data_IF_197150188546
#
_entry.id   IF_197150188546
#
_cell.length_a   1.000
_cell.length_b   1.000
_cell.length_c   1.000
_cell.angle_alpha   90.00
_cell.angle_beta   90.00
_cell.angle_gamma   90.00
#
_symmetry.space_group_name_H-M   'P 1'
#
loop_
_entity.id
_entity.type
_entity.pdbx_description
1 polymer ?
#
# COMPACT_ATOMS: atom_id res chain seq x y z
N UNK A 1 -14.78 -16.06 -8.09
CA UNK A 1 -14.24 -14.53 -7.23
C UNK A 1 -13.59 -13.28 -7.90
N UNK A 2 -14.36 -13.12 -8.86
CA UNK A 2 -13.70 -12.02 -10.00
C UNK A 2 -14.93 -11.08 -9.70
N UNK A 3 -15.75 -10.74 -9.74
CA UNK A 3 -17.43 -9.82 -9.64
C UNK A 3 -16.48 -8.37 -9.10
N UNK A 4 -16.16 -8.44 -8.03
CA UNK A 4 -16.00 -7.16 -7.39
C UNK A 4 -14.45 -6.38 -8.31
N UNK A 5 -13.43 -7.58 -8.70
CA UNK A 5 -12.51 -6.16 -9.21
C UNK A 5 -13.01 -6.22 -10.47
N UNK A 6 -13.87 -6.90 -11.36
CA UNK A 6 -14.38 -6.59 -12.98
C UNK A 6 -15.35 -5.09 -12.88
N UNK A 7 -16.21 -5.43 -11.91
CA UNK A 7 -17.10 -3.60 -11.11
C UNK A 7 -16.51 -2.46 -10.88
N UNK A 8 -14.84 -2.90 -10.66
CA UNK A 8 -13.98 -1.81 -10.31
C UNK A 8 -13.12 -1.08 -11.38
N UNK A 9 -13.06 -2.40 -12.25
CA UNK A 9 -12.07 -1.82 -13.15
C UNK A 9 -12.94 -1.00 -14.65
N UNK A 10 -14.59 -1.38 -14.42
CA UNK A 10 -15.11 -1.12 -15.76
C UNK A 10 -15.87 0.53 -14.73
N UNK A 11 -15.41 0.86 -13.15
CA UNK A 11 -16.15 2.16 -12.77
C UNK A 11 -14.19 2.58 -13.38
N UNK A 12 -13.03 2.73 -13.10
CA UNK A 12 -12.27 3.41 -13.51
C UNK A 12 -12.13 3.35 -15.35
N UNK A 13 -12.49 2.63 -16.04
CA UNK A 13 -12.90 2.60 -17.56
C UNK A 13 -13.57 3.77 -17.48
N UNK A 14 -15.10 3.72 -16.92
CA UNK A 14 -15.94 4.86 -17.08
C UNK A 14 -15.47 6.27 -16.79
N UNK A 15 -13.86 6.68 -16.24
CA UNK A 15 -13.73 7.74 -15.75
C UNK A 15 -13.44 7.82 -14.60
N UNK A 16 -14.40 6.65 -13.56
CA UNK A 16 -14.37 7.71 -12.47
C UNK A 16 -12.48 7.00 -11.74
N UNK A 17 -11.91 7.66 -12.07
CA UNK A 17 -10.36 7.45 -10.63
C UNK A 17 -10.18 8.17 -9.74
N UNK A 18 -9.89 7.53 -8.58
CA UNK A 18 -10.17 8.19 -7.19
C UNK A 18 -9.22 7.64 -6.73
N UNK A 19 -8.50 8.00 -4.99
CA UNK A 19 -7.66 7.30 -4.90
C UNK A 19 -8.89 5.92 -3.62
N UNK A 20 -9.93 6.32 -3.67
CA UNK A 20 -10.62 5.10 -2.99
C UNK A 20 -10.89 4.00 -3.93
N UNK A 21 -11.40 3.86 -5.04
CA UNK A 21 -11.38 3.19 -5.99
C UNK A 21 -10.12 2.63 -6.10
N UNK A 22 -8.66 3.42 -6.46
CA UNK A 22 -7.15 2.36 -6.91
C UNK A 22 -7.39 1.94 -5.25
N UNK A 23 -7.35 2.00 -4.48
CA UNK A 23 -7.36 1.69 -3.32
C UNK A 23 -8.19 0.17 -3.49
N UNK A 24 -9.49 0.45 -3.37
CA UNK A 24 -10.17 -0.68 -3.65
C UNK A 24 -9.77 -2.20 -5.21
N UNK A 25 -9.09 -1.68 -5.80
CA UNK A 25 -8.75 -2.14 -7.19
C UNK A 25 -7.50 -2.80 -6.36
N UNK A 26 -6.48 -2.22 -5.47
CA UNK A 26 -5.48 -2.29 -5.11
C UNK A 26 -5.78 -3.89 -4.31
N UNK A 27 -6.64 -3.54 -3.16
CA UNK A 27 -6.88 -4.54 -2.12
C UNK A 27 -7.30 -5.66 -2.83
N UNK A 28 -8.37 -5.66 -4.02
CA UNK A 28 -9.00 -6.99 -4.78
C UNK A 28 -7.91 -7.46 -5.23
N UNK A 29 -6.65 -7.01 -5.86
CA UNK A 29 -6.05 -7.76 -6.40
C UNK A 29 -4.85 -8.21 -5.67
N UNK A 30 -4.92 -8.26 -4.31
CA UNK A 30 -3.71 -8.79 -2.91
C UNK A 30 -3.65 -9.97 -3.01
N UNK A 31 -4.82 -10.65 -3.87
CA UNK A 31 -4.90 -12.44 -3.38
C UNK A 31 -5.14 -12.96 -4.89
N UNK A 32 -4.82 -12.35 -5.79
CA UNK A 32 -4.98 -12.86 -7.55
C UNK A 32 -3.36 -12.26 -8.41
N UNK A 33 -3.17 -11.29 -7.59
CA UNK A 33 -1.87 -10.50 -8.31
C UNK A 33 -1.41 -9.06 -7.66
N UNK A 34 -0.60 -9.44 -6.93
CA UNK A 34 0.29 -8.83 -5.77
C UNK A 34 0.75 -7.77 -6.36
N UNK A 35 1.44 -7.90 -7.27
CA UNK A 35 2.35 -7.08 -8.59
C UNK A 35 0.87 -5.54 -8.97
N UNK A 36 0.02 -6.48 -9.76
CA UNK A 36 -0.95 -5.31 -9.93
C UNK A 36 -1.50 -4.62 -8.81
N UNK A 37 -1.78 -5.00 -7.48
CA UNK A 37 -2.12 -4.50 -6.18
C UNK A 37 -1.14 -2.96 -5.69
N UNK A 38 0.15 -3.70 -5.86
CA UNK A 38 1.12 -2.43 -5.67
C UNK A 38 0.93 -1.23 -7.05
N UNK A 39 0.60 -1.32 -7.97
CA UNK A 39 0.72 -0.66 -9.07
C UNK A 39 -1.05 -0.05 -8.27
N UNK A 40 -1.75 -0.53 -8.26
CA UNK A 40 -3.03 0.38 -7.57
C UNK A 40 -2.92 1.22 -6.64
N UNK A 41 -2.10 0.55 -5.92
CA UNK A 41 -2.13 1.25 -4.02
C UNK A 41 -0.98 2.50 -5.13
N UNK A 42 0.07 2.54 -5.45
CA UNK A 42 0.77 3.36 -6.24
C UNK A 42 0.09 4.85 -6.69
N UNK A 43 -0.85 4.37 -7.01
CA UNK A 43 -1.88 5.13 -7.94
C UNK A 43 -2.95 5.85 -6.78
N UNK A 44 -3.71 5.28 -6.13
CA UNK A 44 -4.03 5.31 -4.99
C UNK A 44 -3.34 6.74 -4.11
N UNK A 45 -1.66 6.36 -3.52
CA UNK A 45 -1.24 7.61 -3.16
C UNK A 45 -0.98 8.71 -4.23
N UNK A 46 -1.17 8.89 -4.97
CA UNK A 46 -0.64 9.49 -6.31
C UNK A 46 -1.83 10.66 -6.31
N UNK A 47 -2.98 10.17 -5.96
CA UNK A 47 -4.68 11.21 -5.56
C UNK A 47 -4.31 11.62 -4.08
N UNK A 48 -3.81 10.68 -3.04
CA UNK A 48 -4.23 11.24 -1.38
C UNK A 48 -2.79 10.74 -1.04
N UNK A 49 -1.78 11.55 -0.63
CA UNK A 49 -0.58 10.69 -0.31
C UNK A 49 -0.30 10.76 1.36
N UNK A 50 -1.53 11.41 1.96
CA UNK A 50 -1.94 11.28 3.37
C UNK A 50 -3.06 10.05 3.32
N UNK A 51 -3.39 9.21 2.59
CA UNK A 51 -3.86 7.76 2.94
C UNK A 51 -2.52 6.85 3.74
N UNK A 52 -3.26 6.61 4.86
CA UNK A 52 -2.38 5.86 5.53
C UNK A 52 -2.56 4.31 5.55
N UNK A 53 -3.81 3.65 5.20
CA UNK A 53 -4.21 2.95 5.28
C UNK A 53 -3.74 2.33 3.27
N UNK A 54 -3.23 3.04 2.87
CA UNK A 54 -2.79 2.46 1.10
C UNK A 54 -1.53 2.62 1.58
N UNK A 55 -0.79 3.43 2.35
CA UNK A 55 0.60 2.77 2.20
C UNK A 55 0.54 2.00 3.08
N UNK A 56 -0.34 1.87 3.79
CA UNK A 56 0.20 -0.21 5.10
C UNK A 56 -0.22 -1.21 4.07
N UNK A 57 -1.20 -0.85 3.33
CA UNK A 57 -1.58 -2.17 2.44
C UNK A 57 -0.35 -2.32 1.08
N UNK A 58 0.10 -0.90 0.59
CA UNK A 58 1.36 -1.21 0.21
C UNK A 58 2.63 -1.54 0.54
N UNK A 59 2.73 -1.62 1.50
CA UNK A 59 4.07 -1.59 2.42
C UNK A 59 3.90 -3.34 2.36
N UNK A 60 2.59 -3.76 3.20
CA UNK A 60 2.72 -5.26 2.79
C UNK A 60 2.43 -6.05 1.69
N UNK A 61 1.97 -5.39 0.10
CA UNK A 61 2.30 -5.98 -0.82
C UNK A 61 3.53 -5.83 -1.30
N UNK A 62 4.52 -4.89 -0.79
CA UNK A 62 5.87 -4.92 -1.56
C UNK A 62 6.40 -6.29 -0.47
N UNK A 63 6.56 -6.18 0.53
CA UNK A 63 7.06 -7.75 1.36
C UNK A 63 6.80 -8.77 0.39
N UNK A 64 5.07 -9.11 0.29
CA UNK A 64 4.88 -9.97 -0.35
C UNK A 64 5.38 -10.46 -1.90
N UNK A 65 6.34 -9.56 -2.37
CA UNK A 65 6.89 -9.72 -3.93
C UNK A 65 8.55 -9.69 -3.50
N UNK A 66 8.84 -9.67 -2.18
CA UNK A 66 10.02 -9.54 -2.09
C UNK A 66 10.89 -8.14 -1.55
N UNK A 67 10.17 -7.58 -2.55
CA UNK A 67 10.85 -5.69 -2.71
C UNK A 67 10.45 -5.21 -0.64
N UNK A 68 11.77 -5.86 -0.40
CA UNK A 68 11.66 -5.74 1.19
C UNK A 68 12.69 -3.71 1.16
N UNK A 69 13.08 -3.27 0.20
CA UNK A 69 13.55 -2.04 0.44
C UNK A 69 12.27 -0.88 -0.32
N UNK A 70 11.59 -1.10 -0.70
CA UNK A 70 10.43 -0.55 -1.30
C UNK A 70 9.27 -0.71 0.05
N UNK A 71 9.35 -2.02 0.22
CA UNK A 71 8.62 -1.97 1.76
C UNK A 71 8.96 -0.88 2.58
N UNK A 72 9.95 -0.78 3.36
CA UNK A 72 10.53 0.05 4.30
C UNK A 72 10.08 1.09 3.73
N UNK A 73 10.67 1.94 3.05
CA UNK A 73 10.33 3.28 2.33
C UNK A 73 8.68 3.27 2.51
N UNK A 74 7.92 2.48 1.77
CA UNK A 74 6.46 2.78 1.97
C UNK A 74 5.85 2.62 3.06
N UNK A 75 6.55 1.69 4.20
CA UNK A 75 5.85 1.82 5.88
C UNK A 75 6.76 3.74 6.57
N UNK A 76 7.90 3.85 6.31
CA UNK A 76 8.44 5.08 6.30
C UNK A 76 7.20 6.31 5.74
N UNK A 77 7.11 6.31 4.84
CA UNK A 77 6.04 7.58 4.13
C UNK A 77 5.05 7.16 4.75
N UNK A 78 4.36 6.26 5.33
CA UNK A 78 2.90 5.85 5.64
C UNK A 78 2.73 5.87 7.28
N UNK A 79 3.88 6.13 7.82
CA UNK A 79 4.04 6.30 9.52
C UNK A 79 3.88 7.97 9.07
N UNK A 80 4.47 8.88 8.34
CA UNK A 80 4.30 10.12 8.25
C UNK A 80 3.25 10.36 7.94
N UNK A 81 2.60 10.27 6.89
CA UNK A 81 1.06 10.37 6.19
C UNK A 81 -0.04 10.45 7.36
N UNK A 82 0.22 8.98 8.10
CA UNK A 82 -0.46 8.82 10.01
C UNK A 82 -0.52 9.40 10.75
N UNK A 83 0.55 10.07 10.88
CA UNK A 83 1.16 10.94 12.10
C UNK A 83 0.60 12.43 11.59
N UNK A 84 0.69 12.77 10.07
CA UNK A 84 -0.04 13.60 9.70
C UNK A 84 -1.65 14.05 9.63
N UNK A 85 -2.49 12.88 9.44
CA UNK A 85 -3.79 12.86 9.64
C UNK A 85 -4.23 12.15 11.04
N UNK A 86 -3.58 12.39 12.58
CA UNK A 86 -3.48 11.88 13.41
C UNK A 86 -4.32 10.29 13.84
N UNK A 87 -3.53 9.28 12.70
CA UNK A 87 -4.18 8.32 12.89
C UNK A 87 -3.09 7.33 13.40
N UNK A 88 -2.90 7.35 14.93
CA UNK A 88 -1.82 7.21 15.96
C UNK A 88 -1.87 5.63 15.40
N UNK A 89 -2.77 4.88 15.18
CA UNK A 89 -3.10 3.00 15.40
C UNK A 89 -2.44 2.89 14.06
N UNK A 90 -2.59 3.48 12.64
CA UNK A 90 -1.92 2.79 11.14
C UNK A 90 -0.57 3.53 11.17
N UNK A 91 0.17 4.60 11.88
CA UNK A 91 1.28 4.48 12.56
C UNK A 91 2.14 3.60 13.52
N UNK A 92 1.44 2.93 14.47
CA UNK A 92 1.64 2.39 15.19
C UNK A 92 2.13 0.60 14.39
N UNK A 93 0.95 0.62 13.57
CA UNK A 93 1.16 -1.21 13.07
C UNK A 93 2.18 -0.54 12.14
N UNK A 94 2.19 0.34 11.25
CA UNK A 94 3.80 0.48 10.18
C UNK A 94 4.01 0.26 10.98
N UNK A 95 4.79 0.98 11.70
CA UNK A 95 6.37 0.76 12.70
C UNK A 95 6.48 -0.81 13.34
N UNK A 96 5.47 -1.22 13.51
CA UNK A 96 5.75 -3.25 13.80
C UNK A 96 6.63 -3.58 12.21
N UNK A 97 5.58 -3.31 11.31
CA UNK A 97 5.98 -3.32 9.88
C UNK A 97 7.30 -3.55 9.45
N UNK A 98 7.67 -2.26 9.71
CA UNK A 98 9.08 -1.57 9.31
C UNK A 98 9.92 -2.39 10.36
N UNK A 99 9.92 -2.49 11.66
CA UNK A 99 10.86 -3.33 12.12
C UNK A 99 11.11 -4.64 11.96
N UNK A 100 10.06 -5.09 11.29
CA UNK A 100 10.27 -6.54 10.81
C UNK A 100 11.38 -6.57 9.37
N UNK A 101 10.75 -5.79 8.32
CA UNK A 101 11.47 -5.60 7.12
C UNK A 101 12.65 -4.86 7.21
N UNK A 102 13.02 -4.05 8.46
CA UNK A 102 14.59 -3.93 8.46
C UNK A 102 15.64 -4.86 9.34
N UNK A 103 15.09 -5.60 10.64
CA UNK A 103 15.44 -6.71 10.37
C UNK A 103 16.22 -7.60 9.42
N UNK A 104 14.74 -7.88 8.47
CA UNK A 104 15.21 -8.86 7.14
C UNK A 104 16.12 -8.25 6.80
N UNK A 105 16.26 -7.46 6.36
CA UNK A 105 17.47 -6.43 5.30
C UNK A 105 18.76 -6.30 6.19
N UNK A 106 18.91 -6.85 7.24
CA UNK A 106 19.98 -6.65 7.85
C UNK A 106 20.41 -5.58 8.46
N UNK A 107 21.26 -5.12 8.91
CA UNK A 107 22.60 -3.94 8.78
C UNK A 107 22.81 -3.84 7.83
N UNK A 108 22.54 -2.75 6.82
CA UNK A 108 23.32 -2.58 5.75
C UNK A 108 24.65 -2.65 6.08
N UNK A 109 25.47 -3.63 5.30
CA UNK A 109 27.01 -3.83 5.53
C UNK A 109 27.47 -2.48 5.14
N UNK A 110 27.98 -2.20 6.43
CA UNK A 110 29.55 -0.95 5.30
C UNK A 110 30.39 -1.29 4.90
#
# INVERSE_FOLDING_TARGET
MTDRTAALELLLAQGRDSALLRFSLGTAYLESNVALAVTHFRAALAFDPTYSAAWKSLGRALVSVQDLAGAQEAFRAGIAAASQRGDVQAAKEMQVFLQRVARTLGPASS
#
